data_IF_645661710929
#
_entry.id   IF_645661710929
#
_cell.length_a   1.000
_cell.length_b   1.000
_cell.length_c   1.000
_cell.angle_alpha   90.00
_cell.angle_beta   90.00
_cell.angle_gamma   90.00
#
_symmetry.space_group_name_H-M   'P 1'
#
loop_
_entity.id
_entity.type
_entity.pdbx_description
1 polymer ?
#
# COMPACT_ATOMS: atom_id res chain seq x y z
N UNK A 1 13.05 8.30 -1.56
CA UNK A 1 13.92 8.21 -0.43
C UNK A 1 14.22 9.57 0.05
N UNK A 2 14.16 9.93 1.63
CA UNK A 2 14.73 11.12 2.30
C UNK A 2 15.75 11.43 2.65
N UNK A 3 16.71 11.94 2.01
CA UNK A 3 18.26 12.09 2.35
C UNK A 3 18.50 13.16 3.54
N UNK A 4 17.56 13.93 3.25
CA UNK A 4 17.15 14.94 4.81
C UNK A 4 15.94 15.69 4.49
N UNK A 5 14.99 16.13 5.94
CA UNK A 5 13.97 17.00 5.57
C UNK A 5 13.64 18.36 4.19
N UNK A 6 12.88 17.80 3.34
CA UNK A 6 12.15 18.07 2.46
C UNK A 6 13.55 17.72 0.98
N UNK A 7 14.15 16.95 1.46
CA UNK A 7 15.11 16.39 0.12
C UNK A 7 15.04 15.60 -0.16
N UNK A 8 13.89 15.14 -0.88
CA UNK A 8 13.24 13.96 -1.82
C UNK A 8 13.58 13.23 -3.09
N UNK A 9 13.94 11.92 -3.30
CA UNK A 9 14.50 11.20 -4.52
C UNK A 9 13.56 10.08 -4.78
N UNK A 10 12.68 10.22 -5.73
CA UNK A 10 12.07 8.85 -6.21
C UNK A 10 13.04 7.96 -6.53
N UNK A 11 12.77 6.77 -5.80
CA UNK A 11 13.24 5.35 -6.15
C UNK A 11 12.46 4.37 -6.72
N UNK A 12 11.60 4.56 -6.78
CA UNK A 12 11.00 3.40 -7.11
C UNK A 12 8.87 4.18 -6.98
N UNK A 13 8.46 3.73 -8.45
CA UNK A 13 6.84 4.09 -8.15
C UNK A 13 5.92 3.16 -8.84
N UNK A 14 4.75 3.21 -8.79
CA UNK A 14 3.77 2.37 -9.49
C UNK A 14 3.63 2.39 -11.28
N UNK A 15 3.91 1.56 -11.62
CA UNK A 15 4.09 1.69 -13.79
C UNK A 15 2.72 1.57 -14.09
N UNK A 16 1.71 1.59 -13.19
CA UNK A 16 0.41 1.28 -13.46
C UNK A 16 -0.57 1.84 -12.28
N UNK A 17 -1.83 1.20 -11.85
CA UNK A 17 -2.62 1.33 -11.05
C UNK A 17 -2.44 1.66 -9.18
N UNK A 18 -2.01 2.79 -8.74
CA UNK A 18 -2.10 2.55 -7.06
C UNK A 18 -2.28 1.52 -6.82
N UNK A 19 -1.26 1.74 -5.63
CA UNK A 19 -2.32 0.08 -4.71
C UNK A 19 -3.81 0.54 -4.02
N UNK A 20 -3.29 1.58 -3.98
CA UNK A 20 -5.59 2.35 -3.12
C UNK A 20 -6.56 1.87 -4.09
N UNK A 21 -6.08 2.58 -5.35
CA UNK A 21 -7.20 2.07 -6.60
C UNK A 21 -7.26 0.69 -6.68
N UNK A 22 -6.02 -0.32 -7.52
CA UNK A 22 -6.29 -1.83 -7.30
C UNK A 22 -7.04 -2.11 -6.30
N UNK A 23 -7.27 -1.69 -4.64
CA UNK A 23 -8.07 -2.24 -3.94
C UNK A 23 -9.38 -1.85 -4.39
N UNK A 24 -9.88 -0.74 -4.45
CA UNK A 24 -10.97 -0.09 -4.70
C UNK A 24 -11.73 -0.76 -6.12
N UNK A 25 -10.89 -1.09 -7.22
CA UNK A 25 -11.20 -1.98 -8.59
C UNK A 25 -11.46 -3.45 -7.88
N UNK A 26 -10.86 -4.26 -7.25
CA UNK A 26 -10.66 -5.58 -6.97
C UNK A 26 -12.40 -5.28 -5.93
N UNK A 27 -12.83 -4.59 -5.03
CA UNK A 27 -13.91 -4.50 -4.04
C UNK A 27 -15.01 -4.73 -4.77
N UNK A 28 -15.05 -3.53 -5.77
CA UNK A 28 -15.86 -2.94 -7.04
C UNK A 28 -16.00 -4.22 -7.66
N UNK A 29 -15.22 -5.69 -8.41
CA UNK A 29 -15.61 -6.95 -8.94
C UNK A 29 -16.05 -7.70 -7.95
N UNK A 30 -15.52 -7.39 -6.93
CA UNK A 30 -16.43 -8.20 -5.67
C UNK A 30 -17.52 -7.57 -5.23
N UNK A 31 -18.05 -7.19 -5.59
CA UNK A 31 -19.17 -6.16 -4.66
C UNK A 31 -19.31 -5.85 -3.67
N UNK A 32 -18.57 -5.60 -2.98
CA UNK A 32 -17.82 -4.93 -1.61
C UNK A 32 -18.52 -3.45 -1.25
N UNK A 33 -18.60 -2.54 -2.29
CA UNK A 33 -18.62 -1.08 -1.95
C UNK A 33 -17.83 -0.60 -1.98
N UNK A 34 -17.64 0.91 -1.45
CA UNK A 34 -16.26 2.15 -1.57
C UNK A 34 -16.46 2.31 -0.13
N UNK A 35 -14.91 2.61 0.26
CA UNK A 35 -13.73 2.35 -0.29
C UNK A 35 -13.68 0.83 -0.35
N UNK A 36 -12.65 0.34 -1.15
CA UNK A 36 -12.26 -0.57 -1.50
C UNK A 36 -11.21 -1.41 -0.54
N UNK A 37 -10.31 -0.61 -0.05
CA UNK A 37 -9.67 -1.15 1.20
C UNK A 37 -10.02 -1.47 2.44
N UNK A 38 -10.55 -1.18 3.16
CA UNK A 38 -11.68 -1.11 4.58
C UNK A 38 -12.48 -2.54 3.89
N UNK A 39 -13.25 -2.21 2.78
CA UNK A 39 -14.10 -3.45 2.52
C UNK A 39 -13.16 -4.92 2.18
N UNK A 40 -12.23 -4.60 1.36
CA UNK A 40 -11.13 -6.43 1.19
C UNK A 40 -10.80 -6.54 2.70
N UNK A 41 -10.33 -5.42 3.79
CA UNK A 41 -9.94 -6.42 4.69
C UNK A 41 -10.94 -6.25 5.86
N UNK A 42 -12.08 -5.76 5.89
CA UNK A 42 -13.36 -6.62 6.96
C UNK A 42 -13.83 -7.88 6.31
N UNK A 43 -13.76 -8.19 5.23
CA UNK A 43 -14.03 -9.20 4.54
C UNK A 43 -12.59 -10.46 4.78
N UNK A 44 -11.69 -9.79 4.44
CA UNK A 44 -10.52 -10.86 4.49
C UNK A 44 -9.92 -10.96 6.16
N UNK A 45 -10.87 -10.48 6.99
CA UNK A 45 -10.86 -11.00 7.90
C UNK A 45 -11.33 -12.28 8.84
N UNK A 46 -12.78 -12.35 8.38
CA UNK A 46 -13.73 -13.61 8.30
C UNK A 46 -13.03 -14.67 7.65
N UNK A 47 -12.08 -14.58 7.25
CA UNK A 47 -11.34 -16.06 6.46
C UNK A 47 -10.49 -16.51 7.96
N UNK A 48 -11.12 -17.45 8.02
CA UNK A 48 -10.26 -18.74 8.91
C UNK A 48 -9.40 -19.86 7.80
N UNK A 49 -7.88 -19.58 8.06
CA UNK A 49 -7.49 -20.82 7.59
C UNK A 49 -7.74 -21.72 8.26
N UNK A 50 -8.49 -23.05 8.53
CA UNK A 50 -8.22 -24.43 8.93
C UNK A 50 -7.60 -25.38 8.53
N UNK A 51 -6.55 -26.21 9.38
CA UNK A 51 -5.70 -26.93 9.41
C UNK A 51 -5.31 -27.81 7.86
N UNK A 52 -6.78 -28.31 7.68
CA UNK A 52 -7.24 -28.85 5.70
C UNK A 52 -6.69 -27.35 4.96
N UNK A 53 -6.87 -26.12 5.04
CA UNK A 53 -6.60 -24.80 4.42
C UNK A 53 -5.21 -23.98 4.42
N UNK A 54 -4.54 -24.66 5.14
CA UNK A 54 -3.50 -24.55 5.30
C UNK A 54 -2.27 -24.44 4.02
N UNK A 55 -2.42 -25.77 3.32
CA UNK A 55 -1.63 -25.39 2.04
C UNK A 55 -2.28 -24.49 1.04
N UNK A 56 -3.74 -24.18 1.19
CA UNK A 56 -4.30 -23.28 0.44
C UNK A 56 -4.64 -21.49 0.54
N UNK A 57 -4.16 -20.96 0.31
CA UNK A 57 -4.94 -19.83 -0.56
C UNK A 57 -4.98 -20.63 -1.57
N UNK A 58 -6.73 -20.98 -2.02
CA UNK A 58 -6.53 -21.39 -3.05
C UNK A 58 -6.96 -21.26 -4.29
N UNK A 59 -6.18 -20.17 -4.39
CA UNK A 59 -6.26 -18.75 -5.47
C UNK A 59 -4.88 -18.29 -4.95
N UNK A 60 -3.97 -18.72 -5.96
CA UNK A 60 -2.78 -17.90 -5.82
C UNK A 60 -2.38 -17.18 -6.89
N UNK A 61 -2.72 -15.66 -6.33
CA UNK A 61 -3.06 -14.70 -6.94
C UNK A 61 -1.31 -13.91 -7.33
N UNK A 62 -0.99 -14.00 -8.98
CA UNK A 62 0.45 -13.21 -8.81
C UNK A 62 0.84 -11.90 -8.08
N UNK A 63 2.13 -11.74 -7.43
CA UNK A 63 2.93 -10.51 -6.98
C UNK A 63 3.80 -9.93 -8.18
N UNK A 64 2.65 -9.05 -9.06
CA UNK A 64 3.72 -8.55 -10.41
C UNK A 64 4.71 -7.82 -9.76
N UNK A 65 6.19 -7.83 -10.56
CA UNK A 65 7.02 -7.06 -10.63
C UNK A 65 8.14 -7.74 -8.99
N UNK A 66 7.85 -8.31 -8.30
CA UNK A 66 8.10 -8.48 -6.79
C UNK A 66 9.10 -9.00 -7.40
N UNK A 67 9.74 -9.83 -8.31
CA UNK A 67 11.50 -10.44 -8.54
C UNK A 67 12.29 -9.52 -9.56
N UNK A 68 11.72 -7.84 -10.04
CA UNK A 68 12.27 -6.98 -11.30
C UNK A 68 13.13 -6.69 -10.10
N UNK A 69 14.95 -6.11 -10.83
CA UNK A 69 15.19 -5.74 -10.53
C UNK A 69 15.83 -4.37 -9.93
N UNK A 70 14.49 -3.37 -10.07
CA UNK A 70 14.25 -2.23 -9.53
C UNK A 70 13.08 -1.93 -8.34
N UNK A 71 12.88 -0.84 -8.22
CA UNK A 71 11.82 -0.37 -6.71
C UNK A 71 10.66 -0.19 -7.09
N UNK A 72 9.96 -0.34 -8.49
CA UNK A 72 8.65 -0.09 -8.88
C UNK A 72 7.60 -1.10 -8.70
N UNK A 73 6.58 -0.98 -8.96
CA UNK A 73 5.43 -1.23 -8.90
C UNK A 73 4.55 -1.61 -9.64
N UNK A 74 3.37 -2.93 -9.85
CA UNK A 74 2.71 -3.18 -10.17
C UNK A 74 1.46 -3.85 -10.23
N UNK A 75 0.37 -3.11 -9.80
CA UNK A 75 -0.83 -3.89 -9.57
C UNK A 75 -2.10 -4.36 -10.13
N UNK A 76 -1.84 -3.71 -11.81
CA UNK A 76 -2.75 -4.33 -12.27
C UNK A 76 -3.02 -5.30 -12.67
N UNK A 77 -1.92 -6.54 -12.66
CA UNK A 77 -1.72 -7.84 -13.44
C UNK A 77 -1.91 -8.59 -11.80
N UNK A 78 -1.71 -8.29 -10.54
CA UNK A 78 -2.99 -8.59 -9.68
C UNK A 78 -4.25 -8.17 -9.83
N UNK A 79 -4.95 -7.14 -10.19
CA UNK A 79 -6.50 -7.04 -10.63
C UNK A 79 -6.63 -7.64 -11.75
N UNK A 80 -5.98 -8.05 -12.51
CA UNK A 80 -6.81 -9.03 -13.84
C UNK A 80 -6.58 -10.31 -13.40
N UNK A 81 -5.30 -10.69 -12.84
CA UNK A 81 -5.69 -12.03 -12.37
C UNK A 81 -7.12 -12.68 -11.66
N UNK A 82 -6.96 -11.42 -10.48
CA UNK A 82 -8.78 -11.61 -9.74
C UNK A 82 -9.70 -11.67 -10.53
N UNK A 83 -10.19 -10.65 -11.62
CA UNK A 83 -10.74 -10.93 -12.92
C UNK A 83 -11.17 -12.07 -13.39
N UNK A 84 -10.22 -12.99 -14.21
CA UNK A 84 -10.15 -14.16 -14.67
C UNK A 84 -10.33 -15.21 -13.88
N UNK A 85 -10.14 -14.57 -12.64
CA UNK A 85 -10.64 -15.86 -11.89
C UNK A 85 -12.03 -15.65 -11.46
N UNK A 86 -12.47 -14.64 -11.41
CA UNK A 86 -13.88 -14.64 -11.08
C UNK A 86 -14.66 -14.84 -11.90
N UNK A 87 -14.53 -15.00 -13.31
CA UNK A 87 -14.51 -15.08 -14.47
C UNK A 87 -14.80 -16.84 -14.54
N UNK A 88 -14.51 -17.07 -13.93
CA UNK A 88 -14.57 -18.80 -14.49
C UNK A 88 -15.09 -19.50 -13.20
N UNK A 89 -15.75 -18.35 -11.85
CA UNK A 89 -16.66 -19.20 -10.97
C UNK A 89 -17.97 -18.71 -11.32
N UNK A 90 -18.73 -19.46 -10.55
CA UNK A 90 -20.41 -19.14 -10.45
C UNK A 90 -20.62 -18.40 -9.44
N UNK A 91 -21.92 -17.85 -9.55
CA UNK A 91 -22.34 -16.54 -8.75
C UNK A 91 -22.19 -16.78 -6.97
N UNK A 92 -22.78 -17.90 -6.58
CA UNK A 92 -22.66 -18.62 -5.44
C UNK A 92 -21.40 -18.91 -4.81
N UNK A 93 -20.66 -19.42 -6.04
CA UNK A 93 -19.06 -19.81 -5.38
C UNK A 93 -18.48 -18.63 -5.13
N UNK A 94 -18.54 -17.86 -6.00
CA UNK A 94 -17.83 -16.30 -5.34
C UNK A 94 -18.28 -15.83 -4.41
N UNK A 95 -19.73 -15.72 -3.95
CA UNK A 95 -20.02 -15.95 -2.49
C UNK A 95 -19.82 -16.40 -1.53
N UNK A 96 -19.27 -17.99 -1.29
CA UNK A 96 -18.86 -18.22 -0.68
C UNK A 96 -17.31 -18.13 -0.66
N UNK A 97 -16.51 -18.00 -1.51
CA UNK A 97 -15.31 -17.61 -1.42
C UNK A 97 -14.43 -16.25 -1.09
N UNK A 98 -15.39 -15.38 -1.43
CA UNK A 98 -15.38 -14.04 -1.35
C UNK A 98 -13.77 -13.33 -0.32
N UNK A 99 -14.21 -14.31 0.85
CA UNK A 99 -13.13 -13.48 2.49
C UNK A 99 -12.08 -14.58 1.87
N UNK A 100 -11.59 -15.60 1.34
CA UNK A 100 -10.70 -16.07 0.72
C UNK A 100 -9.66 -15.52 -0.45
N UNK A 101 -10.86 -15.14 -1.36
CA UNK A 101 -10.14 -13.75 -3.06
C UNK A 101 -10.11 -12.87 -1.86
N UNK A 102 -10.54 -12.03 -1.18
CA UNK A 102 -10.17 -11.12 -0.33
C UNK A 102 -8.62 -11.29 0.37
N UNK A 103 -8.90 -12.04 1.19
CA UNK A 103 -7.52 -12.43 2.12
C UNK A 103 -5.93 -12.46 0.85
N UNK A 104 -6.10 -13.28 -0.19
CA UNK A 104 -5.24 -13.41 -0.94
C UNK A 104 -4.88 -11.77 -1.72
N UNK A 105 -6.38 -11.64 -2.24
CA UNK A 105 -6.09 -10.23 -2.75
C UNK A 105 -4.78 -9.16 -2.21
N UNK A 106 -5.26 -9.32 -0.68
CA UNK A 106 -4.67 -8.05 0.09
C UNK A 106 -2.78 -8.48 0.49
N UNK A 107 -2.80 -9.86 0.87
CA UNK A 107 -1.44 -10.56 1.34
C UNK A 107 -0.66 -10.38 -0.18
N UNK A 108 -0.90 -10.67 -1.45
CA UNK A 108 -0.33 -10.62 -2.85
C UNK A 108 0.31 -9.04 -2.77
N UNK A 109 -0.73 -8.06 -2.40
CA UNK A 109 -0.31 -6.35 -2.72
C UNK A 109 0.42 -6.31 -1.50
N UNK A 110 0.49 -6.62 -0.07
CA UNK A 110 1.49 -6.55 0.59
C UNK A 110 2.60 -6.86 0.49
N UNK A 111 2.62 -8.16 -0.14
CA UNK A 111 4.04 -9.12 -0.50
C UNK A 111 4.72 -8.25 -1.37
N UNK A 112 4.04 -7.93 -2.52
CA UNK A 112 4.75 -6.96 -3.44
C UNK A 112 5.71 -5.57 -2.57
N UNK A 113 4.56 -4.54 -2.03
CA UNK A 113 5.42 -3.36 -1.22
C UNK A 113 5.86 -3.67 -0.03
N UNK A 114 5.72 -5.37 0.76
CA UNK A 114 6.92 -5.49 1.96
C UNK A 114 8.49 -5.43 1.01
N UNK A 115 8.22 -6.26 0.30
CA UNK A 115 9.49 -6.86 -0.58
C UNK A 115 10.24 -5.63 -0.82
N UNK A 116 10.13 -5.04 -1.81
CA UNK A 116 10.52 -4.07 -2.10
C UNK A 116 10.80 -3.15 -1.56
N UNK A 117 10.25 -2.65 -0.74
CA UNK A 117 10.49 -1.72 0.45
C UNK A 117 11.58 -2.45 1.58
N UNK A 118 12.10 -3.55 1.58
CA UNK A 118 12.69 -3.81 2.82
C UNK A 118 13.89 -3.54 1.59
N UNK A 119 14.21 -4.51 0.97
CA UNK A 119 15.41 -4.69 -0.27
C UNK A 119 15.57 -2.96 -0.73
N UNK A 120 15.03 -1.65 -1.18
CA UNK A 120 15.37 -0.88 -0.83
C UNK A 120 16.09 -0.18 0.46
N UNK A 121 15.31 -0.18 1.83
CA UNK A 121 15.74 0.13 2.85
C UNK A 121 17.63 -0.54 3.20
N UNK A 122 17.14 -1.83 2.88
CA UNK A 122 18.63 -2.07 3.03
C UNK A 122 20.03 -1.68 1.83
N UNK A 123 19.47 -1.60 0.57
CA UNK A 123 20.21 -1.03 -0.27
C UNK A 123 20.84 0.29 -0.11
N UNK A 124 19.92 1.12 0.43
CA UNK A 124 19.97 2.74 0.70
C UNK A 124 20.17 2.82 1.90
N UNK A 125 20.84 2.00 3.36
CA UNK A 125 21.37 2.10 4.11
C UNK A 125 20.10 2.88 4.99
N UNK A 126 19.07 2.74 4.69
CA UNK A 126 17.93 3.44 5.47
C UNK A 126 17.99 3.32 7.15
N UNK A 127 17.96 4.33 7.93
CA UNK A 127 17.49 4.27 9.19
C UNK A 127 16.54 3.54 9.74
N UNK A 128 15.45 4.40 8.59
CA UNK A 128 13.96 4.37 9.26
C UNK A 128 13.57 4.38 7.64
N UNK A 129 12.24 3.25 7.77
CA UNK A 129 10.99 3.28 7.25
C UNK A 129 10.05 3.69 7.86
N UNK A 130 8.68 4.64 6.43
CA UNK A 130 7.80 5.43 6.80
C UNK A 130 6.82 5.41 6.03
N UNK A 131 5.58 4.29 6.40
CA UNK A 131 4.90 4.47 5.41
C UNK A 131 3.82 5.41 5.88
N UNK A 132 3.03 5.91 4.82
CA UNK A 132 2.01 6.98 4.37
C UNK A 132 0.88 6.63 3.47
N UNK A 133 -0.16 7.58 3.27
CA UNK A 133 -1.48 7.59 2.28
C UNK A 133 -2.52 5.92 3.00
N UNK A 134 -3.38 6.27 2.11
CA UNK A 134 -4.90 4.99 2.58
C UNK A 134 -4.70 3.82 3.14
N UNK A 135 -3.71 3.48 2.09
CA UNK A 135 -3.05 1.93 2.10
C UNK A 135 -2.46 2.15 3.28
N UNK A 136 -1.60 2.69 3.67
CA UNK A 136 -0.72 2.98 4.82
C UNK A 136 -1.51 2.35 6.47
N UNK A 137 -3.11 2.13 6.27
CA UNK A 137 -4.00 1.69 7.37
C UNK A 137 -4.27 0.43 7.49
N UNK A 138 -4.13 -0.73 6.24
CA UNK A 138 -4.06 -1.72 6.28
C UNK A 138 -3.04 -2.54 7.17
N UNK A 139 -3.74 -2.80 8.44
CA UNK A 139 -3.27 -3.77 9.52
C UNK A 139 -2.41 -5.04 8.96
N UNK A 140 -2.47 -5.87 7.77
CA UNK A 140 -2.08 -6.57 7.24
C UNK A 140 -0.66 -6.03 6.90
N UNK A 141 -0.66 -5.16 5.84
CA UNK A 141 0.58 -4.60 5.33
C UNK A 141 1.45 -4.07 6.84
N UNK A 142 0.82 -3.10 7.79
CA UNK A 142 1.77 -2.84 8.74
C UNK A 142 2.34 -4.07 9.78
N UNK A 143 1.83 -5.00 9.51
CA UNK A 143 1.90 -6.02 10.73
C UNK A 143 2.70 -6.65 9.68
N UNK A 144 2.75 -7.21 8.85
CA UNK A 144 4.04 -7.85 8.00
C UNK A 144 4.90 -7.23 7.84
N UNK A 145 5.00 -5.75 7.16
CA UNK A 145 6.45 -5.04 7.18
C UNK A 145 6.90 -4.82 8.51
N UNK A 146 6.47 -4.45 9.72
CA UNK A 146 7.06 -4.73 11.15
C UNK A 146 7.73 -6.18 11.29
N UNK A 147 6.94 -7.17 11.15
CA UNK A 147 7.33 -8.34 11.40
C UNK A 147 9.09 -8.82 9.95
N UNK A 148 8.81 -8.35 9.26
CA UNK A 148 9.99 -8.88 8.30
C UNK A 148 10.67 -7.64 8.21
N UNK A 149 10.69 -6.32 8.37
CA UNK A 149 11.67 -5.49 9.21
C UNK A 149 12.72 -6.11 10.37
N UNK A 150 11.65 -6.77 11.19
CA UNK A 150 12.63 -6.97 12.52
C UNK A 150 13.30 -7.82 12.15
N UNK A 151 13.04 -9.08 11.30
CA UNK A 151 13.71 -9.93 11.16
C UNK A 151 14.58 -9.94 9.89
N UNK A 152 14.71 -9.19 8.95
CA UNK A 152 15.80 -9.12 8.33
C UNK A 152 16.43 -8.13 8.00
N UNK A 153 15.78 -6.70 8.47
CA UNK A 153 16.72 -5.49 9.01
C UNK A 153 16.17 -4.96 10.16
N UNK A 154 16.87 -5.41 11.04
CA UNK A 154 16.66 -5.20 12.44
C UNK A 154 16.80 -3.80 13.17
N UNK A 155 17.71 -3.11 12.55
CA UNK A 155 18.77 -1.82 12.54
C UNK A 155 17.71 -0.99 12.16
N UNK A 156 16.87 -1.24 11.46
CA UNK A 156 15.86 -0.41 10.24
C UNK A 156 14.82 -0.08 11.48
N UNK A 157 14.25 1.29 12.14
CA UNK A 157 12.90 1.42 12.61
C UNK A 157 12.01 1.72 11.67
N UNK A 158 10.53 0.88 12.25
CA UNK A 158 10.02 1.70 11.45
C UNK A 158 8.86 2.20 12.16
N UNK A 159 8.34 3.09 11.38
CA UNK A 159 6.85 4.26 11.99
C UNK A 159 5.71 4.40 10.63
N UNK A 160 4.71 4.09 11.59
CA UNK A 160 3.41 4.22 11.05
C UNK A 160 2.18 5.17 11.75
N UNK A 161 1.92 6.54 10.74
CA UNK A 161 0.84 7.20 11.23
C UNK A 161 -0.27 6.06 12.25
N UNK A 162 -0.74 7.02 13.17
CA UNK A 162 -2.20 6.08 13.71
C UNK A 162 -3.27 6.29 12.41
N UNK A 163 -3.89 5.33 12.44
CA UNK A 163 -5.19 5.29 11.06
C UNK A 163 -5.81 6.69 10.54
N UNK A 164 -6.55 7.50 11.59
CA UNK A 164 -6.76 8.45 11.38
C UNK A 164 -5.87 9.88 10.77
N UNK A 165 -4.64 9.80 10.23
CA UNK A 165 -3.84 10.77 9.61
C UNK A 165 -3.35 9.73 8.77
N UNK A 166 -3.50 8.85 8.24
CA UNK A 166 -2.81 7.73 6.87
C UNK A 166 -3.63 8.56 5.75
N UNK A 167 -4.83 9.36 5.56
CA UNK A 167 -5.57 10.38 4.23
C UNK A 167 -5.11 11.12 4.94
N UNK A 168 -5.74 12.27 3.96
CA UNK A 168 -5.72 13.88 4.05
C UNK A 168 -5.80 14.20 5.10
N UNK A 169 -5.55 14.90 5.77
CA UNK A 169 -5.58 15.49 6.90
C UNK A 169 -4.86 16.90 6.76
N UNK A 170 -5.98 18.05 7.99
CA UNK A 170 -5.44 19.49 7.64
C UNK A 170 -4.00 19.67 8.59
N UNK A 171 -3.67 18.73 9.61
CA UNK A 171 -2.54 18.19 10.59
C UNK A 171 -1.52 18.28 9.68
N UNK A 172 -1.55 17.29 9.08
CA UNK A 172 0.10 16.79 8.35
C UNK A 172 0.22 18.48 6.99
N UNK A 173 -0.88 18.97 6.73
CA UNK A 173 -0.58 20.19 6.01
C UNK A 173 0.12 21.49 6.97
N UNK A 174 -0.85 21.71 8.19
CA UNK A 174 -0.30 22.57 8.95
C UNK A 174 1.22 22.09 9.27
N UNK A 175 1.62 21.44 9.19
CA UNK A 175 2.69 21.01 9.89
C UNK A 175 3.89 21.11 9.01
N UNK A 176 3.84 20.18 7.84
CA UNK A 176 4.35 20.57 6.86
C UNK A 176 4.77 21.84 5.96
N UNK A 177 4.14 22.99 6.15
CA UNK A 177 3.78 24.33 6.27
C UNK A 177 4.80 24.93 7.53
N UNK A 178 4.14 24.56 8.61
CA UNK A 178 5.46 25.12 9.83
C UNK A 178 7.05 24.91 9.57
N UNK A 179 7.19 23.42 9.15
CA UNK A 179 8.48 23.07 8.78
C UNK A 179 9.19 23.67 7.49
N UNK A 180 8.88 24.15 6.43
CA UNK A 180 9.44 25.30 5.12
C UNK A 180 8.97 26.54 5.66
N UNK A 181 8.12 27.06 6.51
CA UNK A 181 8.33 28.43 7.79
C UNK A 181 9.62 28.83 7.76
N UNK A 182 10.37 28.05 8.37
CA UNK A 182 11.58 28.03 9.47
C UNK A 182 12.79 28.50 8.61
N UNK A 183 12.63 27.96 6.77
CA UNK A 183 13.71 28.33 6.18
C UNK A 183 13.17 29.83 5.79
N UNK A 184 14.07 31.03 5.49
CA UNK A 184 14.35 32.26 5.59
C UNK A 184 13.67 32.42 3.85
N UNK A 185 13.64 31.63 2.78
CA UNK A 185 13.71 31.88 1.75
C UNK A 185 11.87 31.23 0.94
N UNK A 186 10.86 30.58 1.32
CA UNK A 186 9.99 29.65 0.92
C UNK A 186 8.76 30.39 1.28
N UNK A 187 8.21 31.74 1.69
CA UNK A 187 6.95 32.43 1.12
C UNK A 187 6.71 33.07 -0.31
N UNK A 188 6.49 33.05 -1.04
CA UNK A 188 5.93 33.87 -2.13
C UNK A 188 4.44 34.39 -1.28
N UNK A 189 4.45 36.38 -2.04
CA UNK A 189 3.12 36.93 -1.33
C UNK A 189 1.67 35.42 -1.29
N UNK A 190 0.83 35.06 -0.27
CA UNK A 190 -0.22 35.00 -0.16
C UNK A 190 -1.41 34.69 -1.72
N UNK A 191 -0.74 35.67 -2.20
CA UNK A 191 -1.91 36.58 -3.18
C UNK A 191 -1.27 35.85 -4.69
N UNK A 192 -0.32 35.23 -4.27
CA UNK A 192 0.44 34.26 -5.77
C UNK A 192 0.15 32.98 -5.63
N UNK A 193 -0.11 32.44 -4.20
CA UNK A 193 -0.50 30.84 -4.40
C UNK A 193 -1.79 30.63 -5.82
N UNK A 194 -1.36 29.40 -6.18
CA UNK A 194 -2.47 29.17 -7.08
C UNK A 194 -2.16 27.50 -6.63
N UNK A 195 -4.11 26.67 -6.58
CA UNK A 195 -4.18 25.31 -6.57
C UNK A 195 -3.34 24.87 -7.58
N UNK A 196 -2.24 23.78 -7.38
CA UNK A 196 -2.04 22.65 -8.58
C UNK A 196 -2.37 21.59 -8.21
N UNK A 197 -2.79 21.06 -9.02
CA UNK A 197 -3.20 19.73 -9.15
C UNK A 197 -2.33 18.02 -9.22
N UNK A 198 -1.57 18.33 -9.87
CA UNK A 198 -0.27 17.62 -10.37
C UNK A 198 0.98 18.15 -9.99
N UNK A 199 1.30 18.87 -8.88
CA UNK A 199 2.20 18.97 -8.40
C UNK A 199 3.45 17.81 -7.61
N UNK A 200 4.73 17.60 -8.27
CA UNK A 200 5.46 16.41 -7.97
C UNK A 200 6.64 16.68 -7.01
N UNK A 201 6.80 15.86 -6.02
CA UNK A 201 8.22 16.25 -5.09
C UNK A 201 9.23 16.40 -6.02
#
# INVERSE_FOLDING_TARGET
LMKKFGRFEIIGETRDDAAGEAFDKAAKMLNLGYPGGPAIAKIAAKFKPTSYNLQATIYKLPRPMINSGDYDFSFSGLKTALLYQLQKMASKEIKEKTPALCAEFQQAAADGLVSKTIKAAQKFNAKTVLISGGVAANELLRQTLAEKLKKEAPKISFLSPAPKFCTDNAAMIGLAAFQKSRRKSAFKSWRALRAQANLRL
#
